data_IF_044103992442
#
_entry.id   IF_044103992442
#
_cell.length_a   1.000
_cell.length_b   1.000
_cell.length_c   1.000
_cell.angle_alpha   90.00
_cell.angle_beta   90.00
_cell.angle_gamma   90.00
#
_symmetry.space_group_name_H-M   'P 1'
#
loop_
_entity.id
_entity.type
_entity.pdbx_description
1 polymer ?
#
# COMPACT_ATOMS: atom_id res chain seq x y z
N UNK A 1 -17.03 13.51 10.57
CA UNK A 1 -15.30 12.91 10.37
C UNK A 1 -15.29 13.81 9.11
N UNK A 2 -13.98 14.60 9.40
CA UNK A 2 -13.50 15.73 9.00
C UNK A 2 -12.86 15.78 7.69
N UNK A 3 -13.04 16.79 6.69
CA UNK A 3 -12.17 16.62 5.37
C UNK A 3 -10.43 16.68 5.03
N UNK A 4 -10.09 16.37 6.87
CA UNK A 4 -8.42 16.94 6.81
C UNK A 4 -7.90 15.36 6.57
N UNK A 5 -8.96 14.06 6.93
CA UNK A 5 -8.45 12.38 6.73
C UNK A 5 -8.14 12.32 5.14
N UNK A 6 -8.75 13.08 3.97
CA UNK A 6 -8.79 12.60 2.90
C UNK A 6 -8.05 13.29 1.86
N UNK A 7 -6.98 14.33 3.11
CA UNK A 7 -5.90 14.84 2.16
C UNK A 7 -4.10 14.04 2.27
N UNK A 8 -4.41 13.36 3.48
CA UNK A 8 -3.07 12.33 3.67
C UNK A 8 -3.14 11.12 2.71
N UNK A 9 -4.22 10.66 1.98
CA UNK A 9 -4.24 9.37 1.10
C UNK A 9 -3.61 9.52 -0.32
N UNK A 10 -3.06 10.66 -0.51
CA UNK A 10 -2.99 10.84 -2.12
C UNK A 10 -2.06 9.73 -2.73
N UNK A 11 -1.33 8.99 -2.16
CA UNK A 11 -0.25 8.26 -2.42
C UNK A 11 -0.24 6.51 -2.44
N UNK A 12 -1.53 6.09 -1.68
CA UNK A 12 -1.39 4.62 -1.31
C UNK A 12 -2.33 4.15 -1.58
N UNK A 13 -2.65 3.57 -3.02
CA UNK A 13 -3.47 3.10 -3.26
C UNK A 13 -4.42 1.55 -2.52
N UNK A 14 -3.74 1.15 -1.32
CA UNK A 14 -3.65 -0.06 -0.57
C UNK A 14 -3.04 0.12 0.87
N UNK A 15 -4.21 -0.40 1.81
CA UNK A 15 -4.04 -0.22 2.74
C UNK A 15 -3.21 -1.63 3.64
N UNK A 16 -3.04 -2.02 4.47
CA UNK A 16 -2.67 -2.59 5.19
C UNK A 16 -3.53 -2.93 6.44
N UNK A 17 -3.96 -4.33 6.86
CA UNK A 17 -4.71 -4.49 7.63
C UNK A 17 -4.08 -5.78 8.85
N UNK A 18 -3.66 -5.56 9.71
CA UNK A 18 -3.05 -6.59 10.74
C UNK A 18 -4.03 -6.91 12.18
N UNK A 19 -4.76 -8.01 11.63
CA UNK A 19 -5.60 -8.68 12.80
C UNK A 19 -5.28 -9.92 13.80
N UNK A 20 -4.69 -9.44 15.10
CA UNK A 20 -3.93 -10.61 15.84
C UNK A 20 -4.72 -10.15 17.26
N UNK A 21 -5.30 -11.70 17.95
CA UNK A 21 -6.33 -11.44 19.05
C UNK A 21 -5.11 -10.28 20.45
N UNK A 22 -3.58 -10.53 20.37
CA UNK A 22 -2.69 -9.74 21.75
C UNK A 22 -2.05 -8.84 20.54
N UNK A 23 -2.81 -7.84 19.98
CA UNK A 23 -1.89 -6.23 19.30
C UNK A 23 -2.57 -6.01 20.82
N UNK A 24 -2.27 -5.67 21.78
CA UNK A 24 -3.04 -4.55 22.71
C UNK A 24 -1.83 -3.77 23.21
N UNK A 25 -2.15 -2.46 23.22
CA UNK A 25 -0.95 -1.34 23.04
C UNK A 25 0.62 -1.39 23.89
N UNK A 26 -0.23 -2.34 25.06
CA UNK A 26 1.09 -2.66 25.90
C UNK A 26 1.94 -3.89 25.85
N UNK A 27 1.66 -5.20 24.52
CA UNK A 27 2.39 -5.55 24.06
C UNK A 27 3.95 -5.24 23.38
N UNK A 28 5.01 -5.33 23.69
CA UNK A 28 6.64 -5.05 22.94
C UNK A 28 6.44 -5.62 21.95
N UNK A 29 5.92 -6.89 22.01
CA UNK A 29 6.03 -7.89 19.97
C UNK A 29 5.48 -7.14 19.51
N UNK A 30 3.82 -6.67 19.70
CA UNK A 30 2.69 -6.27 18.45
C UNK A 30 3.52 -4.96 18.46
N UNK A 31 4.08 -4.30 19.08
CA UNK A 31 4.64 -2.68 18.96
C UNK A 31 6.25 -3.37 17.79
N UNK A 32 6.77 -4.19 17.67
CA UNK A 32 7.81 -4.59 16.87
C UNK A 32 7.07 -4.84 15.46
N UNK A 33 6.30 -5.61 15.66
CA UNK A 33 5.74 -6.07 14.27
C UNK A 33 5.33 -4.71 13.54
N UNK A 34 4.57 -3.98 14.13
CA UNK A 34 3.83 -3.03 13.57
C UNK A 34 5.04 -2.04 13.31
N UNK A 35 6.50 -1.67 13.74
CA UNK A 35 7.25 -0.99 13.30
C UNK A 35 7.89 -1.71 11.86
N UNK A 36 7.67 -3.08 11.58
CA UNK A 36 7.98 -3.77 10.59
C UNK A 36 7.48 -3.55 9.02
N UNK A 37 6.24 -3.72 9.63
CA UNK A 37 5.51 -3.30 8.61
C UNK A 37 5.25 -2.24 7.91
N UNK A 38 5.29 -1.08 9.15
CA UNK A 38 5.95 0.77 8.76
C UNK A 38 6.76 0.65 8.03
N UNK A 39 7.51 -0.45 8.02
CA UNK A 39 8.43 0.07 6.75
C UNK A 39 8.27 -0.79 5.76
N UNK A 40 6.88 -1.29 5.13
CA UNK A 40 6.38 -1.57 4.12
C UNK A 40 5.63 -0.48 3.34
N UNK A 41 4.26 -0.04 4.18
CA UNK A 41 3.70 0.65 3.97
C UNK A 41 3.43 1.72 4.96
N UNK A 42 2.92 3.23 5.08
CA UNK A 42 2.41 3.80 6.43
C UNK A 42 1.33 3.58 6.99
N UNK A 43 0.20 2.93 5.93
CA UNK A 43 -1.24 2.76 6.22
C UNK A 43 -1.69 1.75 6.65
N UNK A 44 -1.29 1.65 8.18
CA UNK A 44 -1.54 0.06 8.88
C UNK A 44 -2.84 0.40 9.46
N UNK A 45 -3.64 -0.54 9.50
CA UNK A 45 -4.99 -0.69 10.48
C UNK A 45 -4.96 -2.05 11.37
N UNK A 46 -4.86 -2.04 12.91
CA UNK A 46 -5.23 -2.61 13.37
C UNK A 46 -6.20 -3.17 14.19
N UNK A 47 -6.58 -4.62 14.12
CA UNK A 47 -7.77 -4.75 15.03
C UNK A 47 -7.18 -6.33 15.56
N UNK A 48 -7.92 -6.01 16.73
CA UNK A 48 -8.16 -7.63 17.81
C UNK A 48 -9.57 -8.30 17.69
N UNK A 49 -10.37 -7.15 17.38
CA UNK A 49 -12.23 -8.17 16.79
C UNK A 49 -12.39 -8.12 15.46
N UNK A 50 -12.56 -9.45 14.83
CA UNK A 50 -12.75 -9.52 13.41
C UNK A 50 -14.07 -9.40 12.90
N UNK A 51 -15.19 -8.68 14.23
CA UNK A 51 -16.20 -8.37 13.25
C UNK A 51 -15.90 -6.97 12.68
N UNK A 52 -15.37 -6.24 13.61
CA UNK A 52 -14.50 -4.68 13.29
C UNK A 52 -14.21 -4.67 12.05
N UNK A 53 -12.91 -5.60 11.83
CA UNK A 53 -12.34 -6.16 10.93
C UNK A 53 -12.77 -5.97 9.46
N UNK A 54 -14.42 -7.12 10.16
CA UNK A 54 -14.80 -7.10 8.55
C UNK A 54 -15.70 -5.88 7.89
N UNK A 55 -15.82 -5.14 9.17
CA UNK A 55 -17.27 -4.28 9.13
C UNK A 55 -15.64 -2.83 8.29
N UNK A 56 -15.01 -2.75 8.64
CA UNK A 56 -14.07 -1.78 8.31
C UNK A 56 -13.62 -2.01 6.73
N UNK A 57 -13.17 -3.45 6.27
CA UNK A 57 -12.91 -3.78 5.18
C UNK A 57 -14.40 -3.76 4.15
N UNK A 58 -15.44 -3.44 4.69
CA UNK A 58 -16.44 -3.49 3.67
C UNK A 58 -16.85 -2.11 3.37
N UNK A 59 -16.44 -1.21 4.30
CA UNK A 59 -16.42 0.20 4.20
C UNK A 59 -15.37 0.92 3.74
N UNK A 60 -14.55 0.40 2.65
CA UNK A 60 -13.34 0.77 1.94
C UNK A 60 -13.87 1.10 1.18
N UNK A 61 -14.18 2.55 0.14
CA UNK A 61 -14.22 3.13 -0.84
C UNK A 61 -13.55 2.86 -2.23
N UNK A 62 -12.10 3.69 -1.99
CA UNK A 62 -11.18 3.79 -3.01
C UNK A 62 -10.29 2.93 -3.11
N UNK A 63 -10.04 2.19 -2.14
CA UNK A 63 -8.91 1.41 -1.78
C UNK A 63 -9.24 0.25 -1.85
N UNK A 64 -7.66 -0.21 -1.71
CA UNK A 64 -7.86 -2.20 -1.22
C UNK A 64 -6.82 -2.78 -0.63
N UNK A 65 -7.76 -3.61 0.22
CA UNK A 65 -6.82 -4.20 1.09
C UNK A 65 -6.17 -5.71 1.02
N UNK A 66 -4.85 -5.32 1.77
CA UNK A 66 -4.20 -6.52 2.01
C UNK A 66 -4.09 -6.78 3.49
N UNK A 67 -4.81 -8.06 3.92
CA UNK A 67 -4.72 -8.40 5.31
C UNK A 67 -3.94 -9.52 5.60
N UNK A 68 -3.59 -9.14 6.81
CA UNK A 68 -2.47 -10.19 7.55
C UNK A 68 -3.40 -10.97 9.09
N UNK A 69 -3.58 -11.72 8.80
CA UNK A 69 -4.32 -12.59 9.85
C UNK A 69 -3.53 -13.90 10.62
N UNK A 70 -3.75 -13.62 12.00
CA UNK A 70 -2.89 -14.76 13.49
C UNK A 70 -3.75 -15.81 12.93
N UNK A 71 -3.28 -17.11 12.92
CA UNK A 71 -3.76 -18.36 12.78
C UNK A 71 -4.62 -18.54 13.56
N UNK A 72 -4.87 -17.55 14.76
CA UNK A 72 -6.11 -18.16 15.63
C UNK A 72 -7.30 -17.33 15.34
N UNK A 73 -7.38 -16.78 13.71
CA UNK A 73 -8.36 -16.03 13.07
C UNK A 73 -8.66 -16.91 12.04
N UNK A 74 -7.72 -17.36 11.33
CA UNK A 74 -7.59 -17.77 9.69
C UNK A 74 -9.12 -18.61 9.28
N UNK A 75 -8.89 -19.58 10.46
CA UNK A 75 -10.05 -20.53 9.60
C UNK A 75 -11.26 -20.01 9.67
N UNK A 76 -11.81 -19.50 10.72
CA UNK A 76 -13.10 -18.70 10.77
C UNK A 76 -13.32 -17.70 9.67
N UNK A 77 -12.53 -16.81 9.97
CA UNK A 77 -12.42 -15.44 8.95
C UNK A 77 -12.28 -15.81 7.77
N UNK A 78 -11.30 -16.34 6.87
CA UNK A 78 -10.94 -16.53 5.71
C UNK A 78 -12.39 -17.04 4.83
N UNK A 79 -13.60 -17.88 5.01
CA UNK A 79 -14.53 -18.25 4.31
C UNK A 79 -14.76 -16.88 4.32
N UNK A 80 -15.03 -16.17 5.35
CA UNK A 80 -16.17 -14.55 5.19
C UNK A 80 -15.49 -13.75 4.45
N UNK A 81 -14.09 -13.66 4.44
CA UNK A 81 -13.72 -12.10 3.54
C UNK A 81 -13.42 -12.93 2.51
N UNK A 82 -13.17 -13.64 1.75
CA UNK A 82 -12.62 -13.89 0.57
C UNK A 82 -13.55 -13.46 -0.44
N UNK A 83 -14.59 -13.29 -0.29
CA UNK A 83 -15.26 -12.73 -1.57
C UNK A 83 -15.67 -11.37 -1.64
N UNK A 84 -15.19 -10.76 -0.38
CA UNK A 84 -15.13 -8.94 0.10
C UNK A 84 -14.10 -8.32 -1.46
N UNK A 85 -15.00 -7.53 -2.22
CA UNK A 85 -13.96 -7.19 -3.44
C UNK A 85 -13.02 -6.61 -3.45
N UNK A 86 -12.72 -5.72 -1.79
CA UNK A 86 -12.32 -4.72 -1.35
C UNK A 86 -10.81 -5.29 -0.66
N UNK A 87 -11.01 -6.92 -0.39
CA UNK A 87 -9.70 -7.56 -0.16
C UNK A 87 -8.94 -7.86 -1.31
N UNK A 88 -7.36 -7.62 -1.65
CA UNK A 88 -6.70 -7.91 -2.47
C UNK A 88 -6.06 -9.01 -2.17
N UNK A 89 -5.55 -9.41 -1.44
CA UNK A 89 -4.53 -10.77 -0.89
C UNK A 89 -4.43 -10.87 0.51
N UNK A 90 -4.39 -11.74 1.11
CA UNK A 90 -4.69 -12.45 2.40
C UNK A 90 -3.46 -13.61 2.49
N UNK A 91 -2.54 -12.93 3.70
CA UNK A 91 -1.53 -13.53 4.58
C UNK A 91 -1.79 -13.93 5.99
N UNK A 92 -1.35 -15.62 6.13
CA UNK A 92 -1.54 -16.07 7.48
C UNK A 92 -0.03 -15.97 8.04
N UNK A 93 -0.27 -15.39 9.42
CA UNK A 93 0.83 -15.15 10.59
C UNK A 93 0.71 -16.63 11.10
N UNK A 94 1.88 -17.29 11.80
CA UNK A 94 1.76 -18.53 12.59
C UNK A 94 3.09 -18.46 13.01
N UNK A 95 3.28 -18.54 14.41
CA UNK A 95 4.27 -19.06 14.78
C UNK A 95 5.04 -19.98 15.48
N UNK A 96 3.86 -20.58 15.35
CA UNK A 96 4.15 -22.90 15.83
C UNK A 96 4.06 -23.11 14.67
N UNK A 97 4.29 -23.97 13.90
CA UNK A 97 4.84 -24.94 13.16
C UNK A 97 3.64 -26.10 13.03
N UNK A 98 1.95 -25.33 12.70
CA UNK A 98 1.00 -25.93 12.63
C UNK A 98 0.54 -26.00 11.97
N UNK A 99 1.61 -26.30 10.21
CA UNK A 99 1.05 -26.63 9.24
C UNK A 99 -0.07 -27.74 9.24
N UNK A 100 -1.38 -26.95 9.16
CA UNK A 100 -2.77 -27.32 8.47
C UNK A 100 -3.04 -26.35 7.09
N UNK A 101 -2.40 -26.95 6.46
CA UNK A 101 -1.78 -26.31 5.11
C UNK A 101 -2.91 -26.80 3.88
N UNK A 102 -4.18 -27.08 4.39
CA UNK A 102 -4.69 -28.11 3.00
C UNK A 102 -5.99 -27.12 2.70
N UNK A 103 -6.40 -25.93 3.77
CA UNK A 103 -7.20 -25.23 2.98
C UNK A 103 -6.55 -24.05 2.59
N UNK A 104 -5.36 -23.52 2.47
CA UNK A 104 -4.75 -22.28 1.73
C UNK A 104 -4.85 -23.02 0.55
N UNK A 105 -4.63 -23.75 -0.27
CA UNK A 105 -3.91 -23.96 -1.58
C UNK A 105 -5.16 -23.77 -2.45
N UNK A 106 -6.57 -23.33 -2.37
CA UNK A 106 -7.71 -23.55 -2.70
C UNK A 106 -7.98 -22.23 -3.08
N UNK A 107 -7.59 -21.28 -2.56
CA UNK A 107 -7.70 -19.99 -2.34
C UNK A 107 -6.87 -18.83 -3.25
N UNK A 108 -7.65 -18.32 -3.97
CA UNK A 108 -6.44 -17.12 -5.04
C UNK A 108 -6.22 -16.13 -4.50
N UNK A 109 -6.69 -15.79 -3.79
CA UNK A 109 -6.35 -14.15 -2.42
C UNK A 109 -5.41 -14.94 -1.51
N UNK A 110 -5.24 -16.60 -0.99
CA UNK A 110 -4.55 -16.45 0.03
C UNK A 110 -2.84 -16.50 0.04
N UNK A 111 -2.36 -15.67 0.09
CA UNK A 111 -0.84 -15.68 -0.30
C UNK A 111 0.04 -16.83 0.35
N UNK A 112 -0.28 -17.17 1.34
CA UNK A 112 0.38 -18.29 2.13
C UNK A 112 0.54 -17.95 3.97
N UNK A 113 1.18 -18.82 4.23
CA UNK A 113 1.54 -18.71 5.79
C UNK A 113 3.13 -18.69 6.13
N UNK A 114 3.02 -17.44 6.90
CA UNK A 114 4.25 -17.27 7.18
C UNK A 114 4.62 -17.42 8.47
N UNK A 115 5.68 -17.79 8.94
CA UNK A 115 6.18 -18.27 10.68
C UNK A 115 7.67 -16.82 11.04
N UNK A 116 7.52 -16.15 9.91
CA UNK A 116 9.02 -15.36 10.34
C UNK A 116 8.03 -13.79 9.75
N UNK A 117 8.43 -12.86 10.32
CA UNK A 117 7.30 -11.47 10.01
C UNK A 117 8.47 -10.98 8.72
N UNK A 118 9.80 -11.21 8.91
CA UNK A 118 10.76 -11.10 7.62
C UNK A 118 10.43 -11.13 6.42
N UNK A 119 10.12 -12.80 6.30
CA UNK A 119 9.82 -13.31 5.00
C UNK A 119 8.54 -12.56 4.81
N UNK A 120 7.23 -12.73 5.91
CA UNK A 120 6.48 -11.81 5.26
C UNK A 120 6.37 -10.74 5.02
N UNK A 121 7.22 -9.60 5.70
CA UNK A 121 7.15 -8.28 4.79
C UNK A 121 8.02 -8.22 3.59
N UNK A 122 8.51 -8.71 3.23
CA UNK A 122 9.48 -9.22 2.05
C UNK A 122 8.32 -9.69 0.81
N UNK A 123 7.68 -10.38 1.13
CA UNK A 123 6.81 -11.15 0.38
C UNK A 123 5.02 -9.99 0.19
N UNK A 124 4.91 -9.54 1.01
CA UNK A 124 3.74 -7.83 1.40
C UNK A 124 4.72 -7.00 0.14
N UNK A 125 6.12 -6.69 0.67
CA UNK A 125 6.20 -5.52 -0.36
C UNK A 125 6.65 -5.48 -1.52
N UNK A 126 7.03 -6.88 -2.07
CA UNK A 126 6.92 -7.30 -3.69
C UNK A 126 5.45 -7.32 -3.91
N UNK A 127 4.24 -7.92 -3.35
CA UNK A 127 3.21 -7.98 -4.24
C UNK A 127 2.52 -6.54 -4.10
N UNK A 128 2.66 -5.82 -3.21
CA UNK A 128 2.07 -4.29 -3.33
C UNK A 128 2.85 -3.40 -4.08
N UNK A 129 4.27 -3.88 -4.47
CA UNK A 129 4.86 -2.94 -5.61
C UNK A 129 4.10 -3.60 -7.23
N UNK A 130 4.28 -4.73 -6.92
CA UNK A 130 3.47 -5.21 -8.24
C UNK A 130 2.03 -4.77 -8.52
N UNK A 131 1.39 -4.88 -7.74
CA UNK A 131 -0.16 -4.66 -7.40
C UNK A 131 -0.07 -3.01 -7.59
N UNK A 132 0.90 -2.16 -6.80
CA UNK A 132 0.69 -0.23 -7.55
C UNK A 132 1.39 -0.64 -9.17
N UNK A 133 1.97 -1.24 -9.47
CA UNK A 133 2.78 -0.94 -11.11
C UNK A 133 1.23 -1.27 -11.94
N UNK A 134 0.62 -1.97 -11.49
CA UNK A 134 -0.86 -2.33 -12.34
C UNK A 134 -1.97 -1.30 -12.31
N UNK A 135 -2.06 -0.92 -11.04
CA UNK A 135 -3.00 0.41 -10.77
C UNK A 135 -2.32 1.48 -11.46
N UNK A 136 -1.53 2.37 -11.43
CA UNK A 136 -0.76 3.65 -11.69
C UNK A 136 -0.23 2.91 -13.12
N UNK A 137 -0.50 2.51 -13.70
CA UNK A 137 -0.47 2.05 -15.19
C UNK A 137 -0.88 3.50 -16.53
N UNK A 138 -0.04 4.12 -16.35
CA UNK A 138 -0.56 5.42 -17.63
C UNK A 138 -0.20 4.46 -18.53
N UNK A 139 -1.55 3.60 -18.93
CA UNK A 139 -1.49 3.28 -20.07
C UNK A 139 -1.75 4.03 -21.59
N UNK A 140 -0.52 4.16 -21.67
CA UNK A 140 -0.12 5.56 -23.13
C UNK A 140 -0.41 3.89 -24.45
N UNK A 141 -0.21 3.02 -24.14
CA UNK A 141 -0.03 1.79 -25.21
C UNK A 141 -0.38 0.61 -23.88
N UNK A 142 -1.37 -0.21 -24.43
CA UNK A 142 -1.32 -1.23 -23.91
C UNK A 142 -0.97 -2.37 -25.04
N UNK A 143 0.14 -3.08 -24.96
CA UNK A 143 0.40 -3.95 -25.95
C UNK A 143 -0.75 -5.13 -26.39
N UNK A 144 -1.45 -5.33 -25.12
CA UNK A 144 -2.23 -6.63 -24.84
C UNK A 144 -3.48 -6.77 -24.95
N UNK A 145 -4.42 -5.73 -25.85
CA UNK A 145 -5.67 -6.17 -25.65
C UNK A 145 -6.36 -5.08 -26.76
N UNK A 146 -6.84 -5.82 -27.89
CA UNK A 146 -7.76 -4.53 -28.61
C UNK A 146 -7.99 -3.18 -28.33
N UNK A 147 -7.10 -2.38 -28.68
CA UNK A 147 -7.12 -1.09 -28.26
C UNK A 147 -8.29 -0.44 -29.03
N UNK A 148 -9.39 0.01 -28.06
CA UNK A 148 -10.06 1.05 -28.55
C UNK A 148 -10.08 2.18 -28.44
N UNK A 149 -9.98 2.35 -30.14
CA UNK A 149 -9.03 3.92 -30.65
C UNK A 149 -9.81 4.87 -29.96
N UNK A 150 -10.85 4.86 -29.46
CA UNK A 150 -11.51 6.15 -28.85
C UNK A 150 -10.39 6.42 -27.72
N UNK A 151 -10.35 5.87 -26.96
CA UNK A 151 -9.45 5.69 -25.91
C UNK A 151 -7.61 6.23 -26.49
N UNK A 152 -7.57 6.06 -27.39
CA UNK A 152 -5.89 6.99 -27.52
C UNK A 152 -6.08 8.00 -28.16
N UNK A 153 -7.04 8.51 -28.33
CA UNK A 153 -7.43 10.05 -28.61
C UNK A 153 -7.18 11.02 -27.41
N UNK A 154 -7.97 10.37 -26.07
CA UNK A 154 -7.79 11.18 -25.10
C UNK A 154 -6.50 10.59 -24.50
N UNK A 155 -5.84 10.16 -24.18
CA UNK A 155 -4.54 9.86 -23.51
C UNK A 155 -3.41 10.60 -24.35
N UNK A 156 -4.02 10.74 -25.91
CA UNK A 156 -2.76 11.73 -26.87
C UNK A 156 -3.00 13.20 -26.03
N UNK A 157 -4.34 13.70 -25.75
CA UNK A 157 -5.03 14.93 -25.23
C UNK A 157 -4.84 14.99 -24.08
N UNK A 158 -4.19 14.08 -23.23
CA UNK A 158 -3.61 14.11 -21.91
C UNK A 158 -2.18 14.05 -21.49
N UNK A 159 -1.31 13.47 -22.86
CA UNK A 159 0.22 13.69 -22.88
C UNK A 159 0.47 15.16 -23.48
N UNK A 160 -0.47 15.66 -24.43
CA UNK A 160 -0.23 17.03 -24.70
C UNK A 160 -0.05 18.21 -24.18
N UNK A 161 -1.13 18.01 -22.62
CA UNK A 161 -1.74 18.97 -21.89
C UNK A 161 -0.50 18.45 -20.68
N UNK A 162 -0.20 17.18 -20.29
CA UNK A 162 0.63 17.27 -19.21
C UNK A 162 2.39 17.65 -19.63
N UNK A 163 2.32 17.67 -21.00
CA UNK A 163 3.66 18.15 -21.71
C UNK A 163 3.65 19.81 -21.75
N UNK A 164 2.89 20.36 -22.13
CA UNK A 164 2.44 21.48 -22.10
C UNK A 164 2.59 22.16 -20.65
N UNK A 165 2.02 21.56 -19.43
CA UNK A 165 1.96 21.94 -18.45
C UNK A 165 3.11 21.96 -17.98
N UNK A 166 4.19 20.79 -18.17
CA UNK A 166 5.59 20.72 -17.73
C UNK A 166 6.33 21.54 -18.08
N UNK A 167 6.23 22.17 -19.74
CA UNK A 167 7.08 22.82 -20.55
C UNK A 167 6.68 24.32 -20.02
N UNK A 168 5.95 24.67 -19.49
CA UNK A 168 5.46 26.14 -18.74
C UNK A 168 5.22 26.38 -17.41
N UNK A 169 5.57 25.19 -16.76
CA UNK A 169 5.93 25.61 -15.62
C UNK A 169 7.22 26.33 -14.89
N UNK A 170 6.65 27.38 -14.47
CA UNK A 170 7.84 28.30 -13.90
C UNK A 170 8.67 27.53 -12.91
N UNK A 171 9.73 27.00 -12.39
CA UNK A 171 10.36 26.90 -11.55
C UNK A 171 11.02 27.82 -10.83
N UNK A 172 10.20 27.62 -9.29
CA UNK A 172 10.72 29.15 -8.29
C UNK A 172 12.10 28.24 -7.33
N UNK A 173 12.89 28.85 -6.84
CA UNK A 173 13.48 28.59 -6.01
C UNK A 173 13.39 28.35 -4.63
N UNK A 174 11.74 28.12 -4.60
CA UNK A 174 11.17 27.36 -3.23
C UNK A 174 10.38 26.30 -3.83
N UNK A 175 10.47 25.42 -4.78
CA UNK A 175 9.33 24.55 -5.06
C UNK A 175 9.88 23.21 -4.50
N UNK A 176 11.33 23.30 -4.63
CA UNK A 176 11.97 22.27 -3.69
C UNK A 176 11.55 22.27 -2.47
N UNK A 177 11.79 23.35 -1.99
CA UNK A 177 11.42 23.44 -0.97
C UNK A 177 9.80 22.65 0.37
N UNK A 178 8.76 23.66 -0.78
CA UNK A 178 7.39 23.45 -0.34
C UNK A 178 7.09 22.15 -1.25
N UNK A 179 7.50 21.28 -1.81
CA UNK A 179 7.66 19.38 -2.31
C UNK A 179 8.06 18.69 -0.96
N UNK A 180 9.45 19.16 -0.48
CA UNK A 180 9.84 18.47 0.33
C UNK A 180 8.75 18.60 1.57
N UNK A 181 8.35 19.66 1.87
CA UNK A 181 7.78 20.15 3.68
C UNK A 181 6.19 19.14 3.14
N UNK A 182 5.53 18.87 1.78
CA UNK A 182 4.58 18.25 1.43
C UNK A 182 4.96 16.84 1.45
N UNK A 183 5.92 16.18 0.82
CA UNK A 183 6.47 14.80 1.60
C UNK A 183 6.60 14.81 3.40
N UNK A 184 7.57 15.67 3.72
CA UNK A 184 7.51 15.51 5.35
C UNK A 184 5.96 15.15 5.91
N UNK A 185 5.10 16.05 5.39
CA UNK A 185 3.62 15.98 5.89
C UNK A 185 3.22 14.58 5.79
N UNK A 186 3.30 13.97 4.70
CA UNK A 186 3.03 12.60 4.77
C UNK A 186 3.63 11.43 5.14
N UNK A 187 4.41 11.40 5.74
CA UNK A 187 5.49 10.63 6.16
C UNK A 187 6.16 10.70 7.90
N UNK A 188 5.44 11.11 8.60
CA UNK A 188 5.49 11.30 10.17
C UNK A 188 6.05 10.77 11.05
N UNK A 189 5.59 9.25 10.59
CA UNK A 189 6.57 8.21 11.29
C UNK A 189 6.90 7.01 10.69
N UNK A 190 7.93 7.59 9.90
CA UNK A 190 8.28 6.82 8.35
C UNK A 190 9.79 6.81 8.34
N UNK A 191 10.74 6.75 9.69
CA UNK A 191 12.49 6.83 9.66
C UNK A 191 12.86 6.41 8.07
N UNK A 192 13.08 5.52 7.54
CA UNK A 192 13.11 5.43 6.00
C UNK A 192 12.74 5.88 4.81
N UNK A 193 11.36 6.69 5.35
CA UNK A 193 10.61 7.58 4.20
C UNK A 193 11.95 9.38 4.25
N UNK A 194 11.66 9.45 5.17
CA UNK A 194 12.47 10.87 6.05
C UNK A 194 13.75 10.82 5.65
N UNK A 195 14.90 9.57 5.36
CA UNK A 195 15.92 9.68 5.40
C UNK A 195 16.20 9.46 3.84
N UNK A 196 15.03 8.93 3.10
CA UNK A 196 15.19 9.20 1.50
C UNK A 196 15.05 10.59 1.40
N UNK A 197 14.18 11.55 1.68
CA UNK A 197 13.61 13.16 1.89
C UNK A 197 14.75 13.95 1.80
N UNK A 198 15.49 13.24 2.94
CA UNK A 198 16.80 13.85 3.83
C UNK A 198 17.97 14.03 2.59
N UNK A 199 17.88 12.66 1.80
CA UNK A 199 18.81 12.23 0.86
C UNK A 199 18.74 13.10 -0.78
N UNK A 200 17.45 13.16 -0.63
CA UNK A 200 16.74 14.33 -1.85
C UNK A 200 17.03 15.66 -1.44
N UNK A 201 16.43 16.09 -0.52
CA UNK A 201 16.48 17.62 0.09
C UNK A 201 18.46 17.86 -0.42
N UNK A 202 19.15 16.89 0.23
CA UNK A 202 20.59 17.03 0.09
C UNK A 202 21.23 17.11 -1.24
N UNK A 203 21.10 16.24 -2.09
CA UNK A 203 21.44 15.76 -3.50
C UNK A 203 20.88 16.29 -4.36
N UNK A 204 20.04 16.83 -4.56
CA UNK A 204 19.02 17.42 -5.89
C UNK A 204 19.45 19.00 -6.27
N UNK A 205 20.04 19.62 -5.69
CA UNK A 205 21.36 20.34 -5.97
C UNK A 205 21.59 20.47 -7.54
N UNK A 206 21.70 19.32 -7.93
CA UNK A 206 22.17 19.51 -9.39
C UNK A 206 20.83 19.68 -10.85
N UNK A 207 21.05 21.03 -11.44
CA UNK A 207 20.32 20.79 -12.29
C UNK A 207 20.80 20.16 -13.41
N UNK A 208 20.53 18.55 -13.54
CA UNK A 208 20.40 17.70 -14.66
C UNK A 208 19.30 17.43 -14.98
N UNK A 209 19.04 18.22 -16.18
CA UNK A 209 17.73 17.98 -16.70
C UNK A 209 17.99 16.73 -17.57
N UNK A 210 17.12 15.68 -16.79
CA UNK A 210 16.92 13.87 -17.14
C UNK A 210 18.55 13.27 -17.56
N UNK A 211 18.74 12.08 -17.53
CA UNK A 211 19.65 11.23 -18.05
C UNK A 211 19.25 10.74 -18.77
#
# INVERSE_FOLDING_TARGET
MSTQDSQQRILENFIIIWLDPNTSESDVYSQNIISQLRCVSNWIETFVDPNRCIDYLTNIENEKAFIIVSDNFSQQLVPLILDIPELFALYVFCRENQIHDRWIKDHHKVKGVFSQMELLCNVLKRDMQQADLNLVSISFASETSSIDINNLDQSFMYSQLLKEILLKMEYNETAKTEFVEFCLIQQVENESAISIIDEFEQKYDQPSPIW
#
